data_IF_247280071361
#
_entry.id   IF_247280071361
#
_cell.length_a   1.000
_cell.length_b   1.000
_cell.length_c   1.000
_cell.angle_alpha   90.00
_cell.angle_beta   90.00
_cell.angle_gamma   90.00
#
_symmetry.space_group_name_H-M   'P 1'
#
loop_
_entity.id
_entity.type
_entity.pdbx_description
1 polymer ?
#
# COMPACT_ATOMS: atom_id res chain seq x y z
N UNK A 1 -7.87 -18.18 -32.27
CA UNK A 1 -8.04 -18.22 -31.58
C UNK A 1 -7.58 -17.72 -31.00
N UNK A 2 -7.98 -18.68 -30.77
CA UNK A 2 -7.98 -18.27 -30.26
C UNK A 2 -6.91 -18.06 -29.23
N UNK A 3 -7.12 -17.66 -29.01
CA UNK A 3 -6.62 -18.09 -27.84
C UNK A 3 -6.07 -17.35 -27.51
N UNK A 4 -6.11 -17.39 -27.81
CA UNK A 4 -5.11 -16.98 -27.30
C UNK A 4 -4.68 -16.66 -26.47
N UNK A 5 -5.19 -15.98 -26.14
CA UNK A 5 -4.87 -15.68 -25.58
C UNK A 5 -5.02 -15.78 -24.88
N UNK A 6 -4.93 -15.31 -24.34
CA UNK A 6 -4.14 -15.53 -23.57
C UNK A 6 -4.40 -15.34 -22.76
N UNK A 7 -3.42 -15.37 -23.01
CA UNK A 7 -2.13 -14.94 -22.19
C UNK A 7 -2.34 -13.83 -21.33
N UNK A 8 -2.34 -13.16 -22.24
CA UNK A 8 -2.54 -12.22 -21.68
C UNK A 8 -2.77 -12.54 -20.22
N UNK A 9 -3.18 -13.62 -20.21
CA UNK A 9 -3.82 -13.18 -19.21
C UNK A 9 -2.91 -13.94 -17.84
N UNK A 10 -2.01 -14.40 -18.19
CA UNK A 10 -1.50 -14.68 -17.38
C UNK A 10 -0.36 -13.07 -16.85
N UNK A 11 -0.81 -12.56 -17.40
CA UNK A 11 0.01 -10.78 -16.96
C UNK A 11 -0.83 -10.38 -16.05
N UNK A 12 -2.02 -10.82 -15.47
CA UNK A 12 -3.13 -10.36 -14.31
C UNK A 12 -2.49 -10.62 -13.19
N UNK A 13 -2.38 -9.92 -11.97
CA UNK A 13 -1.71 -9.81 -10.95
C UNK A 13 -2.76 -11.07 -10.07
N UNK A 14 -2.31 -11.80 -9.39
CA UNK A 14 -2.95 -12.97 -8.18
C UNK A 14 -3.45 -12.23 -7.45
N UNK A 15 -4.62 -12.13 -6.63
CA UNK A 15 -5.04 -11.66 -5.17
C UNK A 15 -6.52 -10.90 -5.39
N UNK A 16 -6.90 -10.06 -5.05
CA UNK A 16 -8.06 -9.48 -4.72
C UNK A 16 -7.75 -8.12 -5.45
N UNK A 17 -8.87 -7.46 -5.80
CA UNK A 17 -8.50 -6.39 -6.62
C UNK A 17 -9.32 -5.47 -6.57
N UNK A 18 -8.58 -4.35 -6.76
CA UNK A 18 -9.53 -3.10 -5.97
C UNK A 18 -9.47 -1.84 -6.95
N UNK A 19 -10.16 -0.95 -7.26
CA UNK A 19 -10.01 -0.28 -8.29
C UNK A 19 -9.73 0.87 -7.40
N UNK A 20 -8.25 0.92 -6.97
CA UNK A 20 -7.07 1.56 -6.70
C UNK A 20 -6.22 2.17 -7.30
N UNK A 21 -5.78 3.23 -7.33
CA UNK A 21 -4.96 3.60 -7.99
C UNK A 21 -3.16 4.43 -7.35
N UNK A 22 -2.19 4.23 -7.71
CA UNK A 22 -1.32 4.94 -7.40
C UNK A 22 -1.73 6.69 -6.79
N UNK A 23 -1.43 6.71 -5.76
CA UNK A 23 -1.65 8.71 -5.56
C UNK A 23 -0.82 9.28 -6.29
N UNK A 24 0.23 8.93 -6.53
CA UNK A 24 1.22 9.50 -7.71
C UNK A 24 2.29 9.00 -8.46
N UNK A 25 1.89 8.54 -9.62
CA UNK A 25 2.79 7.70 -10.78
C UNK A 25 4.18 7.99 -10.41
N UNK A 26 4.93 9.14 -9.34
CA UNK A 26 6.38 8.91 -9.04
C UNK A 26 6.50 6.99 -8.47
N UNK A 27 5.75 6.55 -7.70
CA UNK A 27 6.32 5.58 -6.89
C UNK A 27 6.46 4.34 -8.17
N UNK A 28 5.83 4.54 -9.39
CA UNK A 28 5.91 3.31 -9.95
C UNK A 28 7.50 3.08 -10.69
N UNK A 29 7.53 1.57 -10.97
CA UNK A 29 8.87 1.34 -11.56
C UNK A 29 8.57 1.18 -13.19
N UNK A 30 9.51 1.01 -13.98
CA UNK A 30 9.81 1.44 -14.96
C UNK A 30 8.27 0.56 -15.89
N UNK A 31 7.73 -0.62 -15.64
CA UNK A 31 6.63 -1.12 -15.75
C UNK A 31 4.64 -0.34 -15.39
N UNK A 32 5.51 1.14 -14.87
CA UNK A 32 4.06 1.76 -14.28
C UNK A 32 3.88 1.10 -13.23
N UNK A 33 4.28 0.35 -12.91
CA UNK A 33 3.43 -0.45 -10.97
C UNK A 33 4.32 -0.37 -9.81
N UNK A 34 3.81 -0.46 -9.00
CA UNK A 34 4.64 -0.83 -7.71
C UNK A 34 4.03 -2.16 -7.43
N UNK A 35 5.32 -2.94 -7.01
CA UNK A 35 5.30 -4.64 -7.03
C UNK A 35 6.14 -5.03 -5.60
N UNK A 36 5.15 -5.04 -4.33
CA UNK A 36 5.76 -5.22 -3.01
C UNK A 36 6.08 -6.86 -2.60
N UNK A 37 6.17 -7.52 -2.10
CA UNK A 37 6.63 -8.89 -1.61
C UNK A 37 5.99 -8.68 -0.10
N UNK A 38 5.88 -9.03 0.89
CA UNK A 38 5.89 -9.02 2.24
C UNK A 38 5.61 -7.89 2.59
N UNK A 39 4.51 -7.20 2.22
CA UNK A 39 4.52 -5.71 2.61
C UNK A 39 3.72 -5.22 4.05
N UNK A 40 4.24 -4.35 4.59
CA UNK A 40 3.46 -3.90 5.84
C UNK A 40 2.60 -2.96 4.92
N UNK A 41 1.47 -2.57 5.77
CA UNK A 41 -0.01 -1.89 5.27
C UNK A 41 -0.15 -0.95 6.53
N UNK A 42 -0.27 0.36 6.20
CA UNK A 42 -0.69 1.25 7.27
C UNK A 42 -1.54 1.85 7.02
N UNK A 43 -2.79 2.10 7.52
CA UNK A 43 -4.31 2.35 7.00
C UNK A 43 -4.24 3.80 7.58
N UNK A 44 -4.42 4.81 6.95
CA UNK A 44 -4.97 6.16 7.41
C UNK A 44 -6.19 6.65 7.39
N UNK A 45 -7.40 6.54 8.75
CA UNK A 45 -8.82 6.57 7.99
C UNK A 45 -8.49 8.23 8.34
N UNK A 46 -8.20 9.13 7.95
CA UNK A 46 -8.73 10.26 7.67
C UNK A 46 -7.29 11.12 6.49
N UNK A 47 -7.40 12.04 6.63
CA UNK A 47 -6.39 12.91 5.09
C UNK A 47 -5.32 14.34 6.72
N UNK A 48 -4.52 14.53 5.69
CA UNK A 48 -3.77 15.65 6.34
C UNK A 48 -2.44 14.87 7.55
N UNK A 49 -2.17 14.12 7.12
CA UNK A 49 -0.82 13.44 7.51
C UNK A 49 0.26 14.04 6.78
N UNK A 50 1.41 14.36 7.78
CA UNK A 50 2.49 14.97 7.65
C UNK A 50 3.89 13.77 7.59
N UNK A 51 5.33 14.31 6.53
CA UNK A 51 5.94 13.65 7.00
C UNK A 51 6.58 13.12 8.32
N UNK A 52 6.27 14.01 9.30
CA UNK A 52 6.98 14.45 10.93
C UNK A 52 5.90 12.90 11.36
N UNK A 53 4.48 13.21 10.76
CA UNK A 53 4.09 11.28 11.37
C UNK A 53 4.44 9.71 10.50
N UNK A 54 4.97 10.03 9.29
CA UNK A 54 5.20 9.10 8.61
C UNK A 54 7.10 8.70 8.45
N UNK A 55 7.36 9.23 8.96
CA UNK A 55 9.00 9.15 9.34
C UNK A 55 9.24 7.93 10.12
N UNK A 56 9.07 7.83 10.78
CA UNK A 56 9.12 6.69 11.84
C UNK A 56 8.48 5.25 11.60
N UNK A 57 7.14 4.99 10.75
CA UNK A 57 6.82 3.71 10.30
C UNK A 57 7.25 3.20 9.07
N UNK A 58 7.92 4.73 8.00
CA UNK A 58 8.90 4.29 6.81
C UNK A 58 9.77 3.97 7.07
N UNK A 59 10.47 4.16 8.31
CA UNK A 59 12.07 3.80 9.05
C UNK A 59 11.97 2.34 9.32
N UNK A 60 10.79 2.17 9.91
CA UNK A 60 10.74 0.75 10.80
C UNK A 60 10.15 -0.33 10.00
N UNK A 61 9.10 -0.17 9.02
CA UNK A 61 8.01 -1.56 8.28
C UNK A 61 8.30 -1.11 7.02
N UNK A 62 9.83 -1.09 6.42
CA UNK A 62 9.29 -1.61 5.37
C UNK A 62 9.68 -2.87 4.45
N UNK A 63 9.24 -3.46 3.77
CA UNK A 63 8.53 -2.44 2.51
C UNK A 63 6.94 -2.25 3.19
N UNK A 64 6.96 -0.60 2.72
CA UNK A 64 5.48 -0.10 3.59
C UNK A 64 4.61 0.24 2.39
N UNK A 65 3.58 -0.14 2.40
CA UNK A 65 2.30 1.26 1.78
C UNK A 65 1.46 1.65 2.93
N UNK A 66 1.29 2.90 2.43
CA UNK A 66 0.44 3.70 3.25
C UNK A 66 -0.72 3.97 2.24
N UNK A 67 -1.93 3.76 3.09
CA UNK A 67 -3.08 4.19 2.50
C UNK A 67 -3.53 5.20 3.36
N UNK A 68 -4.69 6.23 2.46
CA UNK A 68 -4.94 7.21 3.08
C UNK A 68 -6.05 7.51 2.23
N UNK A 69 -7.07 8.48 3.10
CA UNK A 69 -8.26 9.09 2.58
C UNK A 69 -8.04 10.39 1.71
N UNK A 70 -6.47 10.99 1.68
CA UNK A 70 -5.86 11.72 1.09
C UNK A 70 -4.61 12.52 1.97
N UNK A 71 -3.67 12.88 0.89
CA UNK A 71 -2.38 13.51 1.56
C UNK A 71 -1.96 14.81 0.98
N UNK A 72 -1.55 15.73 1.18
CA UNK A 72 -1.33 16.94 0.43
C UNK A 72 -0.40 16.76 -0.39
N UNK A 73 0.05 17.25 -1.78
CA UNK A 73 0.67 17.17 -2.58
C UNK A 73 2.28 17.26 -2.24
N UNK A 74 2.82 18.36 -0.95
CA UNK A 74 3.78 18.01 -0.59
C UNK A 74 4.53 17.03 0.32
N UNK A 75 3.92 16.23 0.50
CA UNK A 75 3.77 14.58 1.20
C UNK A 75 4.34 13.88 0.40
N UNK A 76 3.12 13.88 -1.03
CA UNK A 76 3.65 12.79 -2.19
C UNK A 76 5.05 12.91 -2.42
N UNK A 77 5.22 14.24 -3.12
CA UNK A 77 6.65 14.79 -3.38
C UNK A 77 7.67 14.44 -2.51
N UNK A 78 7.59 14.65 -1.35
CA UNK A 78 8.26 14.23 -0.49
C UNK A 78 9.03 12.02 -0.34
N UNK A 79 7.76 12.15 -0.61
CA UNK A 79 7.40 10.47 -0.74
C UNK A 79 8.06 9.73 -1.91
N UNK A 80 7.64 10.59 -2.94
CA UNK A 80 8.41 10.00 -4.22
C UNK A 80 10.17 10.36 -4.44
N UNK A 81 10.27 11.35 -3.34
CA UNK A 81 11.77 11.22 -3.88
C UNK A 81 12.47 10.45 -2.75
N UNK A 82 11.80 10.21 -1.49
CA UNK A 82 12.63 9.50 -0.92
C UNK A 82 12.44 8.13 -1.69
N UNK A 83 11.48 7.13 -2.06
CA UNK A 83 11.76 6.17 -2.59
C UNK A 83 12.60 6.20 -4.06
N UNK A 84 12.88 7.20 -4.76
CA UNK A 84 13.29 7.17 -5.62
C UNK A 84 14.78 7.49 -5.45
N UNK A 85 15.28 8.22 -4.24
CA UNK A 85 17.23 8.18 -4.11
C UNK A 85 17.25 7.69 -2.82
N UNK A 86 16.32 7.05 -2.28
CA UNK A 86 17.10 5.77 -1.43
C UNK A 86 16.68 4.74 -1.25
N UNK A 87 15.90 4.30 -2.73
CA UNK A 87 15.74 2.90 -3.00
C UNK A 87 14.97 2.58 -2.07
N UNK A 88 13.82 3.07 -1.83
CA UNK A 88 12.80 2.36 -0.42
C UNK A 88 12.04 1.25 -1.12
N UNK A 89 11.80 0.65 -0.92
CA UNK A 89 10.27 -0.11 -1.27
C UNK A 89 9.12 0.23 -0.52
N UNK A 90 8.04 1.84 -1.11
CA UNK A 90 7.29 2.35 -0.25
C UNK A 90 5.99 2.91 -1.33
N UNK A 91 4.69 2.61 -1.25
CA UNK A 91 4.05 3.19 -1.93
C UNK A 91 3.05 3.86 -1.41
N UNK A 92 2.34 4.50 -1.94
CA UNK A 92 0.95 5.47 -0.94
C UNK A 92 0.02 5.28 -2.18
N UNK A 93 -1.43 5.15 -2.13
CA UNK A 93 -2.74 5.57 -2.14
C UNK A 93 -3.42 5.50 -1.66
N UNK A 94 -4.46 6.98 -2.24
CA UNK A 94 -5.67 7.47 -2.03
C UNK A 94 -7.09 6.90 -2.38
N UNK A 95 -6.97 6.58 -1.12
CA UNK A 95 -8.48 5.91 -1.51
C UNK A 95 -9.78 6.57 -0.15
N UNK A 96 -11.16 6.16 -0.75
CA UNK A 96 -11.88 5.85 0.58
C UNK A 96 -12.49 4.29 0.86
N UNK A 97 -11.96 3.80 0.05
CA UNK A 97 -12.05 2.06 0.48
C UNK A 97 -11.13 1.67 1.48
N UNK A 98 -11.47 2.79 2.61
CA UNK A 98 -10.55 2.09 3.78
C UNK A 98 -10.99 0.81 4.20
N UNK A 99 -12.33 0.37 4.58
CA UNK A 99 -12.63 -0.79 5.15
C UNK A 99 -12.04 -2.43 4.36
N UNK A 100 -12.64 -1.80 3.13
CA UNK A 100 -11.59 -3.09 2.43
C UNK A 100 -10.41 -3.47 2.58
N UNK A 101 -9.67 -2.42 2.30
CA UNK A 101 -8.24 -2.66 2.40
C UNK A 101 -7.49 -3.20 3.76
N UNK A 102 -8.35 -2.55 4.75
CA UNK A 102 -8.23 -3.00 6.19
C UNK A 102 -8.18 -4.61 6.31
N UNK A 103 -9.94 -5.16 5.82
CA UNK A 103 -10.29 -6.49 5.69
C UNK A 103 -8.83 -7.49 5.22
N UNK A 104 -9.07 -7.13 3.57
CA UNK A 104 -7.77 -7.77 3.15
C UNK A 104 -6.25 -7.96 3.62
N UNK A 105 -5.70 -6.89 4.33
CA UNK A 105 -4.20 -6.73 5.03
C UNK A 105 -4.78 -7.12 6.63
N UNK A 106 -5.43 -6.92 7.13
CA UNK A 106 -5.46 -7.34 8.60
C UNK A 106 -5.21 -6.00 9.14
N UNK A 107 -5.38 -4.99 8.95
CA UNK A 107 -4.81 -3.86 9.16
C UNK A 107 -5.82 -3.06 10.44
N UNK A 108 -5.58 -2.74 11.31
CA UNK A 108 -6.76 -1.57 12.00
C UNK A 108 -6.32 -0.13 11.66
N UNK A 109 -7.30 0.46 11.17
CA UNK A 109 -7.21 1.65 10.78
C UNK A 109 -6.78 2.56 12.23
N UNK A 110 -5.39 3.60 11.82
CA UNK A 110 -5.37 4.75 12.82
C UNK A 110 -5.87 6.01 12.21
N UNK A 111 -6.01 7.00 13.07
CA UNK A 111 -6.17 8.30 13.14
C UNK A 111 -4.64 9.20 13.08
N UNK A 112 -5.23 9.95 12.23
CA UNK A 112 -3.84 11.23 12.25
C UNK A 112 -3.52 11.47 13.98
N UNK A 113 -4.26 12.11 14.11
CA UNK A 113 -4.11 12.20 16.28
C UNK A 113 -3.47 11.13 16.63
N UNK A 114 -3.63 9.99 16.31
CA UNK A 114 -2.80 8.73 16.70
C UNK A 114 -1.48 8.77 16.43
N UNK A 115 -1.20 8.76 15.11
CA UNK A 115 0.33 9.06 14.87
C UNK A 115 1.31 10.20 14.95
N UNK A 116 0.17 11.13 15.32
CA UNK A 116 0.58 12.60 16.02
C UNK A 116 1.47 12.03 16.96
N UNK A 117 0.51 11.43 17.64
CA UNK A 117 0.80 11.03 19.37
C UNK A 117 1.78 10.15 19.46
N UNK A 118 2.15 9.21 18.34
CA UNK A 118 3.07 8.26 18.20
C UNK A 118 2.70 7.08 18.46
N UNK A 119 1.24 6.82 18.41
CA UNK A 119 0.68 5.63 18.51
C UNK A 119 0.39 5.03 17.18
N UNK A 120 1.14 3.56 17.55
CA UNK A 120 0.96 3.16 16.37
C UNK A 120 1.20 1.65 17.02
N UNK A 121 0.46 0.69 17.40
CA UNK A 121 0.83 -0.65 17.84
C UNK A 121 1.21 -1.22 16.46
N UNK A 122 1.60 -2.41 16.61
CA UNK A 122 2.26 -3.24 15.61
C UNK A 122 0.91 -4.14 15.34
N UNK A 123 0.11 -4.34 16.33
CA UNK A 123 -0.95 -5.18 15.62
C UNK A 123 -2.11 -4.26 14.72
N UNK A 124 -1.58 -2.84 14.67
CA UNK A 124 -2.70 -2.04 13.72
C UNK A 124 -1.79 -2.11 12.28
N UNK A 125 -0.57 -3.00 12.01
CA UNK A 125 -0.57 -2.94 10.71
C UNK A 125 -0.73 -4.14 10.10
N UNK A 126 -1.47 -4.07 8.92
CA UNK A 126 -1.62 -5.22 8.21
C UNK A 126 -0.82 -5.64 7.38
N UNK A 127 -0.90 -6.96 6.65
CA UNK A 127 0.00 -7.31 5.65
C UNK A 127 -0.09 -7.81 4.50
N UNK A 128 0.59 -7.88 3.21
CA UNK A 128 0.28 -8.41 2.22
C UNK A 128 1.42 -9.26 1.61
N UNK A 129 0.87 -10.58 1.18
CA UNK A 129 2.14 -11.21 0.76
C UNK A 129 2.62 -10.75 -0.36
N UNK A 130 1.46 -9.92 -1.13
CA UNK A 130 2.42 -9.52 -2.36
C UNK A 130 1.00 -8.11 -2.65
N UNK A 131 1.85 -7.47 -3.04
CA UNK A 131 1.03 -5.70 -3.16
C UNK A 131 1.20 -5.43 -4.69
N UNK A 132 0.73 -5.06 -5.61
CA UNK A 132 0.82 -4.70 -6.73
C UNK A 132 -0.08 -3.43 -7.40
N UNK A 133 0.48 -2.69 -7.30
CA UNK A 133 -0.35 -1.17 -7.35
C UNK A 133 0.14 -0.57 -9.02
N UNK A 134 -0.98 0.01 -10.36
CA UNK A 134 -0.61 0.39 -11.08
C UNK A 134 -1.35 2.14 -10.97
N UNK A 135 -1.48 2.40 -12.09
CA UNK A 135 -2.06 3.64 -12.15
C UNK A 135 -3.77 4.16 -11.68
N UNK A 136 -3.86 2.65 -11.94
CA UNK A 136 -6.09 2.98 -11.90
C UNK A 136 -5.93 1.33 -10.73
N UNK A 137 -5.43 0.94 -10.72
CA UNK A 137 -6.21 -0.51 -9.85
C UNK A 137 -5.26 -1.80 -8.81
N UNK A 138 -5.23 -2.12 -7.55
CA UNK A 138 -4.30 -2.61 -6.86
C UNK A 138 -4.86 -3.86 -6.70
N UNK A 139 -3.73 -4.93 -6.48
CA UNK A 139 -3.70 -6.48 -6.09
C UNK A 139 -3.39 -6.49 -5.27
N UNK A 140 -4.38 -7.51 -4.28
CA UNK A 140 -3.99 -7.69 -2.68
C UNK A 140 -3.63 -9.12 -2.65
N UNK A 141 -2.52 -9.28 -2.24
CA UNK A 141 -2.76 -10.81 -2.42
C UNK A 141 -2.43 -11.07 -0.41
N UNK A 142 -3.30 -11.40 0.19
CA UNK A 142 -3.26 -11.22 1.54
C UNK A 142 -2.61 -12.53 2.61
N UNK A 143 -2.14 -12.09 3.71
CA UNK A 143 -1.44 -12.74 4.39
C UNK A 143 -2.09 -14.29 4.58
N UNK A 144 -1.77 -15.34 4.43
CA UNK A 144 -2.01 -16.87 4.07
C UNK A 144 -2.32 -16.67 5.79
N UNK A 145 -3.87 -17.23 6.02
CA UNK A 145 -4.47 -17.96 7.29
C UNK A 145 -3.28 -18.54 7.72
N UNK A 146 -3.54 -18.67 8.90
CA UNK A 146 -2.48 -19.39 10.17
C UNK A 146 -2.84 -21.17 9.73
N UNK A 147 -2.37 -21.80 10.04
CA UNK A 147 -2.76 -23.08 9.89
C UNK A 147 -3.03 -23.72 9.92
N UNK A 148 -2.91 -23.11 9.62
CA UNK A 148 -2.66 -23.70 8.60
C UNK A 148 -3.40 -23.77 9.31
N UNK A 149 -3.70 -23.43 9.61
CA UNK A 149 -5.18 -23.38 10.30
C UNK A 149 -5.18 -24.47 9.74
N UNK A 150 -4.97 -24.51 9.82
CA UNK A 150 -5.48 -25.36 9.73
C UNK A 150 -5.47 -25.91 9.71
#
# INVERSE_FOLDING_TARGET
APGVRRPVLRTEPRGERLEIGLADPGFADVNGRVDLKDANVLVIDGTGVTMRELMIPISRHQPLVLVARGMDEDVLATLVANRKSLTMPLAAVITDLIPEVADLTGALPVSVADLRAGYLPAGHLGHATRWITDGARTWIEPHPPLVGTT
#
